data_IF_628878784989
#
_entry.id   IF_628878784989
#
_cell.length_a   1.000
_cell.length_b   1.000
_cell.length_c   1.000
_cell.angle_alpha   90.00
_cell.angle_beta   90.00
_cell.angle_gamma   90.00
#
_symmetry.space_group_name_H-M   'P 1'
#
loop_
_entity.id
_entity.type
_entity.pdbx_description
1 polymer ?
#
# COMPACT_ATOMS: atom_id res chain seq x y z
N UNK A 1 29.76 -35.40 30.80
CA UNK A 1 29.91 -33.51 31.38
C UNK A 1 30.44 -33.33 29.67
N UNK A 2 29.82 -31.97 29.39
CA UNK A 2 29.80 -31.23 28.49
C UNK A 2 29.88 -32.04 27.08
N UNK A 3 28.81 -31.52 25.97
CA UNK A 3 28.47 -30.22 25.75
C UNK A 3 27.06 -30.61 25.04
N UNK A 4 25.89 -30.66 24.79
CA UNK A 4 25.17 -30.86 23.90
C UNK A 4 23.90 -29.42 23.80
N UNK A 5 24.53 -28.43 24.18
CA UNK A 5 24.13 -27.02 23.55
C UNK A 5 24.33 -26.48 22.69
N UNK A 6 24.84 -26.60 21.55
CA UNK A 6 25.37 -25.27 20.79
C UNK A 6 24.26 -26.23 19.42
N UNK A 7 23.59 -27.25 19.22
CA UNK A 7 23.29 -27.47 18.11
C UNK A 7 21.97 -27.20 17.72
N UNK A 8 20.97 -26.40 18.84
CA UNK A 8 19.85 -26.14 18.57
C UNK A 8 19.41 -24.83 18.40
N UNK A 9 20.79 -23.82 18.63
CA UNK A 9 20.52 -22.36 18.20
C UNK A 9 20.46 -22.73 16.53
N UNK A 10 20.79 -23.57 15.82
CA UNK A 10 21.23 -23.26 14.13
C UNK A 10 20.24 -23.53 13.40
N UNK A 11 19.24 -24.29 14.27
CA UNK A 11 17.32 -24.68 13.57
C UNK A 11 16.38 -23.83 13.97
N UNK A 12 17.04 -22.85 15.14
CA UNK A 12 15.55 -21.28 15.15
C UNK A 12 16.60 -20.03 14.27
N UNK A 13 17.33 -19.96 13.73
CA UNK A 13 18.32 -19.41 12.71
C UNK A 13 18.10 -19.76 11.75
N UNK A 14 17.53 -20.76 11.25
CA UNK A 14 17.19 -21.65 9.55
C UNK A 14 15.58 -21.41 9.44
N UNK A 15 14.42 -21.45 10.68
CA UNK A 15 13.35 -21.25 11.05
C UNK A 15 12.88 -19.49 9.99
N UNK A 16 13.65 -18.70 10.16
CA UNK A 16 13.22 -17.30 10.04
C UNK A 16 13.19 -16.49 9.04
N UNK A 17 14.34 -17.15 7.94
CA UNK A 17 14.27 -16.10 6.82
C UNK A 17 14.30 -17.52 5.35
N UNK A 18 13.11 -17.88 4.67
CA UNK A 18 12.31 -18.56 3.68
C UNK A 18 11.29 -17.99 3.44
N UNK A 19 11.21 -17.10 3.03
CA UNK A 19 10.48 -16.50 1.75
C UNK A 19 10.70 -14.75 1.46
N UNK A 20 11.43 -14.45 1.03
CA UNK A 20 11.32 -14.05 -0.76
C UNK A 20 12.59 -14.31 -1.41
N UNK A 21 12.28 -15.14 -2.21
CA UNK A 21 13.20 -15.19 -3.80
C UNK A 21 13.03 -14.28 -4.51
N UNK A 22 14.49 -14.25 -5.39
CA UNK A 22 14.55 -13.37 -6.13
C UNK A 22 13.28 -13.02 -7.28
N UNK A 23 13.03 -11.73 -7.75
CA UNK A 23 13.12 -11.47 -8.96
C UNK A 23 13.58 -9.94 -8.91
N UNK A 24 13.95 -9.09 -9.83
CA UNK A 24 14.61 -8.64 -10.89
C UNK A 24 13.29 -8.31 -11.88
N UNK A 25 11.80 -7.81 -11.10
CA UNK A 25 10.63 -7.05 -11.60
C UNK A 25 10.48 -6.15 -11.34
N UNK A 26 10.52 -5.45 -12.44
CA UNK A 26 10.12 -3.97 -12.44
C UNK A 26 9.19 -4.11 -11.89
N UNK A 27 8.56 -3.54 -10.55
CA UNK A 27 7.61 -3.24 -9.94
C UNK A 27 6.53 -2.21 -10.96
N UNK A 28 5.82 -3.02 -12.01
CA UNK A 28 5.02 -2.43 -12.84
C UNK A 28 3.82 -1.85 -12.35
N UNK A 29 4.37 -0.12 -13.09
CA UNK A 29 3.10 0.68 -12.72
C UNK A 29 1.56 0.38 -12.26
N UNK A 30 1.51 -0.69 -14.10
CA UNK A 30 -0.21 -1.26 -13.76
C UNK A 30 -0.61 -2.10 -12.71
N UNK A 31 0.62 -3.29 -11.92
CA UNK A 31 -0.04 -4.15 -11.01
C UNK A 31 -0.15 -3.51 -9.77
N UNK A 32 0.86 -1.83 -9.49
CA UNK A 32 0.67 -0.96 -8.32
C UNK A 32 -0.69 -0.33 -8.36
N UNK A 33 -1.03 0.07 -9.59
CA UNK A 33 -2.14 0.66 -10.00
C UNK A 33 -3.37 0.39 -10.33
N UNK A 34 -3.23 -1.49 -9.76
CA UNK A 34 -4.48 -2.21 -9.84
C UNK A 34 -4.73 -2.74 -8.20
N UNK A 35 -3.24 -3.02 -7.62
CA UNK A 35 -3.34 -3.22 -6.08
C UNK A 35 -4.40 -1.77 -5.61
N UNK A 36 -4.11 -0.55 -5.94
CA UNK A 36 -4.58 0.12 -5.47
C UNK A 36 -5.96 0.14 -5.55
N UNK A 37 -6.32 -0.16 -6.57
CA UNK A 37 -8.15 -0.13 -7.17
C UNK A 37 -8.53 -1.33 -6.70
N UNK A 38 -8.18 -2.33 -6.09
CA UNK A 38 -7.99 -3.13 -5.44
C UNK A 38 -9.01 -2.74 -4.05
N UNK A 39 -7.61 -2.40 -3.35
CA UNK A 39 -7.56 -1.56 -2.09
C UNK A 39 -8.81 -0.53 -1.77
N UNK A 40 -8.97 0.25 -3.01
CA UNK A 40 -10.22 1.35 -2.66
C UNK A 40 -11.72 0.37 -2.77
N UNK A 41 -11.94 -0.19 -3.99
CA UNK A 41 -12.97 -1.18 -3.97
C UNK A 41 -13.39 -2.04 -2.15
N UNK A 42 -12.07 -2.55 -1.63
CA UNK A 42 -12.56 -3.41 -0.26
C UNK A 42 -13.02 -1.88 0.99
N UNK A 43 -11.99 -0.67 0.32
CA UNK A 43 -12.30 0.49 1.65
C UNK A 43 -14.24 0.56 1.17
N UNK A 44 -14.75 0.84 0.23
CA UNK A 44 -15.93 1.18 -0.08
C UNK A 44 -16.46 0.27 0.26
N UNK A 45 -16.34 -1.26 0.06
CA UNK A 45 -17.63 -2.37 0.75
C UNK A 45 -17.24 -1.99 2.31
N UNK A 46 -16.11 -1.97 3.00
CA UNK A 46 -15.75 -1.81 4.45
C UNK A 46 -16.83 -0.14 4.57
N UNK A 47 -16.97 0.60 3.68
CA UNK A 47 -17.45 1.86 4.44
C UNK A 47 -19.10 1.80 3.84
N UNK A 48 -19.33 0.75 3.05
CA UNK A 48 -20.95 0.39 2.88
C UNK A 48 -20.95 -0.43 4.48
N UNK A 49 -20.53 -1.06 4.54
CA UNK A 49 -20.49 -1.42 6.04
C UNK A 49 -20.89 -0.76 7.19
N UNK A 50 -19.95 0.07 7.10
CA UNK A 50 -19.68 0.82 8.31
C UNK A 50 -20.77 1.92 8.56
N UNK A 51 -21.30 2.08 7.17
CA UNK A 51 -22.78 3.63 6.90
C UNK A 51 -23.65 2.49 7.64
N UNK A 52 -23.76 0.85 6.91
CA UNK A 52 -25.21 0.33 7.45
C UNK A 52 -25.26 0.23 9.30
N UNK A 53 -24.18 0.41 9.96
CA UNK A 53 -23.35 0.13 11.23
C UNK A 53 -23.83 1.41 11.87
N UNK A 54 -23.44 2.79 11.10
CA UNK A 54 -23.68 4.11 11.40
C UNK A 54 -24.76 4.95 11.43
N UNK A 55 -25.82 4.44 10.67
CA UNK A 55 -27.80 3.98 10.56
C UNK A 55 -27.98 2.96 11.62
N UNK A 56 -27.62 2.36 11.96
CA UNK A 56 -27.97 1.74 13.49
C UNK A 56 -27.21 1.87 14.63
N UNK A 57 -27.07 3.55 14.10
CA UNK A 57 -26.37 4.09 15.51
C UNK A 57 -25.58 4.05 16.23
N UNK A 58 -24.06 3.29 15.90
CA UNK A 58 -23.24 3.04 16.59
C UNK A 58 -21.52 3.93 16.64
N UNK A 59 -21.56 5.05 16.43
CA UNK A 59 -20.71 5.73 16.43
C UNK A 59 -20.61 7.24 15.94
N UNK A 60 -19.72 8.19 16.79
CA UNK A 60 -19.64 9.17 17.42
C UNK A 60 -18.92 9.94 17.00
N UNK A 61 -18.39 9.88 15.87
CA UNK A 61 -16.65 10.13 15.58
C UNK A 61 -16.42 10.45 14.53
N UNK A 62 -17.58 12.31 14.24
CA UNK A 62 -17.62 13.53 13.26
C UNK A 62 -16.12 13.95 13.35
N UNK A 63 -14.89 13.67 14.16
CA UNK A 63 -13.60 14.66 14.13
C UNK A 63 -12.74 13.34 13.36
N UNK A 64 -13.04 12.33 13.04
CA UNK A 64 -12.27 11.17 12.24
C UNK A 64 -12.46 11.59 10.87
N UNK A 65 -13.96 12.06 10.20
CA UNK A 65 -14.15 11.84 9.25
C UNK A 65 -13.41 13.15 8.68
N UNK A 66 -13.80 14.29 9.66
CA UNK A 66 -13.10 15.88 9.17
C UNK A 66 -11.20 15.61 8.36
N UNK A 67 -10.82 14.80 9.85
CA UNK A 67 -9.27 14.08 9.58
C UNK A 67 -9.43 13.66 8.45
N UNK A 68 -10.24 12.51 7.61
CA UNK A 68 -9.90 11.49 6.52
C UNK A 68 -10.24 12.71 5.78
N UNK A 69 -11.35 13.76 5.68
CA UNK A 69 -11.62 14.94 4.37
C UNK A 69 -10.40 15.14 3.92
N UNK A 70 -9.86 16.54 4.73
CA UNK A 70 -8.67 17.38 4.48
C UNK A 70 -7.19 16.03 4.37
N UNK A 71 -7.12 14.81 4.82
CA UNK A 71 -6.24 13.89 4.57
C UNK A 71 -6.33 13.65 3.00
N UNK A 72 -7.17 13.09 1.98
CA UNK A 72 -8.01 12.97 1.24
C UNK A 72 -7.65 14.12 -0.02
N UNK A 73 -8.47 15.54 0.42
CA UNK A 73 -7.62 17.01 -0.43
C UNK A 73 -5.91 16.90 -0.81
N UNK A 74 -5.54 16.53 0.32
CA UNK A 74 -3.99 16.51 0.53
C UNK A 74 -4.00 15.65 -0.52
N UNK A 75 -4.06 14.34 -0.03
CA UNK A 75 -3.39 13.11 -0.89
C UNK A 75 -3.81 13.13 -2.59
N UNK A 76 -5.29 13.84 -2.59
CA UNK A 76 -5.49 14.26 -4.38
C UNK A 76 -4.70 14.51 -5.08
N UNK A 77 -4.36 16.04 -4.55
CA UNK A 77 -3.02 17.36 -5.03
C UNK A 77 -2.12 16.68 -5.13
N UNK A 78 -1.06 15.77 -4.65
CA UNK A 78 -0.11 15.21 -4.40
C UNK A 78 -0.14 14.36 -5.83
N UNK A 79 -1.68 12.99 -5.97
CA UNK A 79 -1.30 12.55 -7.15
C UNK A 79 -0.90 13.22 -8.56
N UNK A 80 -1.92 14.41 -7.97
CA UNK A 80 -2.50 15.63 -10.05
C UNK A 80 -0.82 15.85 -9.94
N UNK A 81 -0.27 16.57 -8.90
CA UNK A 81 1.65 16.41 -9.32
C UNK A 81 2.07 15.45 -9.70
N UNK A 82 2.17 14.35 -9.06
CA UNK A 82 2.84 13.26 -9.51
C UNK A 82 3.03 12.44 -11.13
N UNK A 83 0.95 12.59 -10.99
CA UNK A 83 0.64 11.96 -12.12
C UNK A 83 1.37 13.58 -13.26
N UNK A 84 1.29 14.66 -13.26
CA UNK A 84 1.73 15.81 -14.33
C UNK A 84 3.36 15.26 -14.26
N UNK A 85 3.96 15.21 -13.44
CA UNK A 85 5.66 15.09 -13.55
C UNK A 85 6.06 13.68 -14.13
N UNK A 86 4.96 12.40 -14.42
CA UNK A 86 4.97 11.06 -14.68
C UNK A 86 5.00 11.37 -16.15
N UNK A 87 3.84 12.45 -16.22
CA UNK A 87 3.33 12.72 -18.10
C UNK A 87 4.61 13.69 -18.61
N UNK A 88 5.32 14.63 -17.90
CA UNK A 88 6.25 15.56 -18.37
C UNK A 88 7.47 14.75 -18.62
N UNK A 89 8.01 13.53 -17.94
CA UNK A 89 9.32 12.79 -17.89
C UNK A 89 8.96 11.92 -19.01
N UNK A 90 7.51 11.18 -19.30
CA UNK A 90 7.29 10.54 -21.08
C UNK A 90 7.63 11.75 -21.85
N UNK A 91 6.90 12.60 -22.00
CA UNK A 91 7.07 13.86 -22.93
C UNK A 91 8.85 13.82 -22.90
N UNK A 92 9.57 14.28 -22.22
CA UNK A 92 10.96 14.52 -22.31
C UNK A 92 11.86 13.42 -22.73
N UNK A 93 11.36 12.17 -22.60
CA UNK A 93 11.96 11.25 -23.01
C UNK A 93 11.81 10.71 -24.61
N UNK A 94 9.90 11.05 -25.12
CA UNK A 94 9.84 10.97 -26.50
C UNK A 94 10.69 12.27 -26.88
N UNK A 95 10.79 13.44 -26.56
CA UNK A 95 11.49 14.64 -27.16
C UNK A 95 13.38 14.32 -27.08
N UNK A 96 13.79 13.04 -26.38
CA UNK A 96 15.07 12.69 -26.95
C UNK A 96 15.67 11.79 -27.42
N UNK A 97 14.45 11.19 -28.37
CA UNK A 97 14.76 10.30 -29.61
C UNK A 97 14.75 10.55 -30.56
N UNK A 98 14.50 12.11 -30.70
CA UNK A 98 14.15 12.64 -32.07
C UNK A 98 15.81 13.55 -32.50
#
# INVERSE_FOLDING_TARGET
MAIQGVNSINDIAAASVKTAGKTNDSVNFKDLLMDALNNVNTLEQESARMTEDFIAGRTDNIHSVLIASEKASISLQFIMEVRNKVLEAYQEIMRMQI
#
